data_IF_944014524412
#
_entry.id   IF_944014524412
#
_cell.length_a   1.000
_cell.length_b   1.000
_cell.length_c   1.000
_cell.angle_alpha   90.00
_cell.angle_beta   90.00
_cell.angle_gamma   90.00
#
_symmetry.space_group_name_H-M   'P 1'
#
loop_
_entity.id
_entity.type
_entity.pdbx_description
1 polymer ?
#
# COMPACT_ATOMS: atom_id res chain seq x y z
N UNK A 1 51.80 17.37 1.96
CA UNK A 1 51.09 16.47 2.30
C UNK A 1 49.69 17.23 2.73
N UNK A 2 48.39 17.31 1.93
CA UNK A 2 47.29 18.31 2.35
C UNK A 2 46.46 16.95 2.58
N UNK A 3 45.55 17.21 4.04
CA UNK A 3 44.42 16.39 4.28
C UNK A 3 43.18 16.90 4.00
N UNK A 4 42.63 16.04 2.90
CA UNK A 4 41.24 16.38 2.81
C UNK A 4 40.29 16.01 3.65
N UNK A 5 39.47 16.88 4.28
CA UNK A 5 38.16 16.72 4.98
C UNK A 5 37.28 16.33 4.31
N UNK A 6 36.70 15.36 5.30
CA UNK A 6 36.00 14.38 4.27
C UNK A 6 34.30 14.98 4.99
N UNK A 7 33.48 16.01 4.13
CA UNK A 7 31.99 16.11 4.53
C UNK A 7 31.19 14.68 4.78
N UNK A 8 30.82 14.62 5.88
CA UNK A 8 29.53 13.42 5.85
C UNK A 8 28.20 14.06 6.10
N UNK A 9 27.84 14.08 5.03
CA UNK A 9 25.65 14.36 4.76
C UNK A 9 25.35 13.06 5.46
N UNK A 10 24.96 13.72 6.51
CA UNK A 10 23.79 12.85 7.40
C UNK A 10 22.13 13.04 6.56
N UNK A 11 22.33 12.32 5.87
CA UNK A 11 20.36 12.07 5.10
C UNK A 11 20.15 11.81 5.65
N UNK A 12 19.00 12.50 6.53
CA UNK A 12 18.15 12.07 7.51
C UNK A 12 16.85 10.94 7.19
N UNK A 13 16.57 10.48 7.82
CA UNK A 13 15.65 8.84 7.14
C UNK A 13 14.63 10.05 6.77
N UNK A 14 14.41 10.55 5.16
CA UNK A 14 13.25 10.82 5.44
C UNK A 14 12.24 9.72 4.95
N UNK A 15 11.62 9.59 5.31
CA UNK A 15 10.53 8.14 5.09
C UNK A 15 9.22 8.97 5.03
N UNK A 16 9.36 9.01 3.28
CA UNK A 16 8.28 9.99 2.91
C UNK A 16 7.14 9.05 2.69
N UNK A 17 6.23 9.69 3.43
CA UNK A 17 4.98 8.76 3.31
C UNK A 17 4.24 9.22 1.65
N UNK A 18 3.87 8.06 1.30
CA UNK A 18 3.25 8.12 0.01
C UNK A 18 1.72 8.06 0.03
N UNK A 19 0.97 8.53 -1.13
CA UNK A 19 -0.36 8.96 -1.43
C UNK A 19 -0.87 8.40 -2.25
N UNK A 20 -1.80 7.43 -2.56
CA UNK A 20 -2.75 7.09 -3.34
C UNK A 20 -3.68 7.43 -3.67
N UNK A 21 -4.17 8.48 -4.44
CA UNK A 21 -5.71 9.16 -4.45
C UNK A 21 -6.89 8.08 -4.88
N UNK A 22 -6.12 6.73 -5.80
CA UNK A 22 -7.15 5.47 -5.99
C UNK A 22 -6.59 5.08 -6.35
N UNK A 23 -6.70 3.48 -5.75
CA UNK A 23 -5.35 2.24 -5.64
C UNK A 23 -6.78 0.84 -5.42
N UNK A 24 -6.50 0.28 -6.42
CA UNK A 24 -7.24 -1.35 -5.84
C UNK A 24 -6.59 -1.85 -4.53
N UNK A 25 -7.71 -2.37 -3.32
CA UNK A 25 -7.22 -3.25 -2.46
C UNK A 25 -7.96 -4.59 -2.64
N UNK A 26 -6.87 -5.72 -2.63
CA UNK A 26 -7.77 -6.97 -2.57
C UNK A 26 -7.48 -7.90 -1.61
N UNK A 27 -8.17 -8.61 -0.81
CA UNK A 27 -7.89 -9.06 0.46
C UNK A 27 -8.45 -10.72 0.27
N UNK A 28 -7.67 -11.82 -0.20
CA UNK A 28 -8.10 -13.64 -0.55
C UNK A 28 -8.43 -13.97 0.73
N UNK A 29 -8.32 -15.14 0.32
CA UNK A 29 -8.85 -16.45 1.68
C UNK A 29 -7.74 -16.49 2.44
N UNK A 30 -6.52 -16.05 2.47
CA UNK A 30 -5.35 -15.87 3.89
C UNK A 30 -5.54 -14.72 4.63
N UNK A 31 -6.81 -13.65 4.20
CA UNK A 31 -6.78 -12.57 5.29
C UNK A 31 -5.90 -11.22 4.62
N UNK A 32 -5.04 -11.59 4.25
CA UNK A 32 -3.64 -10.29 3.76
C UNK A 32 -4.50 -9.40 2.80
N UNK A 33 -4.94 -8.04 2.87
CA UNK A 33 -4.82 -7.23 2.08
C UNK A 33 -3.40 -6.88 1.10
N UNK A 34 -3.48 -6.55 -0.26
CA UNK A 34 -2.58 -5.79 -1.15
C UNK A 34 -3.39 -5.04 -1.72
N UNK A 35 -2.10 -4.11 -1.38
CA UNK A 35 -2.38 -2.53 -2.31
C UNK A 35 -1.42 -2.77 -3.37
N UNK A 36 -2.48 -2.85 -4.81
CA UNK A 36 -2.28 -3.20 -5.99
C UNK A 36 -1.89 -2.06 -6.98
N UNK A 37 -0.37 -1.67 -6.33
CA UNK A 37 0.01 0.04 -6.82
C UNK A 37 0.77 -0.29 -7.97
N UNK A 38 1.13 -1.79 -8.83
CA UNK A 38 1.37 -2.37 -10.33
C UNK A 38 -0.26 -2.58 -11.23
N UNK A 39 -1.07 -2.23 -10.42
CA UNK A 39 -2.56 -2.18 -10.88
C UNK A 39 -3.07 -3.56 -11.05
N UNK A 40 -4.51 -3.66 -10.98
CA UNK A 40 -5.25 -4.94 -10.61
C UNK A 40 -5.62 -5.15 -12.18
N UNK A 41 -6.31 -6.65 -11.87
CA UNK A 41 -6.20 -7.05 -13.39
C UNK A 41 -8.11 -6.51 -13.47
N UNK A 42 -8.76 -6.69 -15.11
CA UNK A 42 -9.96 -6.04 -15.25
C UNK A 42 -11.11 -7.53 -15.21
N UNK A 43 -10.50 -8.14 -14.17
CA UNK A 43 -11.75 -9.20 -13.89
C UNK A 43 -12.40 -8.96 -12.39
N UNK A 44 -13.30 -9.94 -12.33
CA UNK A 44 -14.17 -9.57 -11.55
C UNK A 44 -14.61 -11.32 -10.49
N UNK A 45 -13.69 -11.24 -9.16
CA UNK A 45 -13.16 -10.63 -8.62
C UNK A 45 -11.32 -10.25 -9.46
N UNK A 46 -10.95 -9.03 -9.44
CA UNK A 46 -9.56 -8.65 -9.70
C UNK A 46 -8.41 -9.51 -8.98
N UNK A 47 -7.69 -9.83 -9.79
CA UNK A 47 -6.65 -10.59 -8.81
C UNK A 47 -5.27 -9.25 -8.72
N UNK A 48 -4.11 -9.67 -8.29
CA UNK A 48 -3.27 -8.55 -7.78
C UNK A 48 -1.62 -9.59 -8.06
N UNK A 49 -1.09 -8.68 -8.56
CA UNK A 49 0.65 -9.60 -8.55
C UNK A 49 0.82 -9.76 -6.81
N UNK A 50 1.31 -10.75 -6.43
CA UNK A 50 1.75 -11.21 -5.13
C UNK A 50 3.03 -10.67 -5.06
N UNK A 51 3.54 -9.47 -5.39
CA UNK A 51 4.93 -8.62 -5.17
C UNK A 51 4.29 -7.50 -4.76
N UNK A 52 3.14 -7.08 -5.05
CA UNK A 52 2.78 -6.00 -4.10
C UNK A 52 2.63 -5.84 -2.89
N UNK A 53 2.61 -4.67 -2.11
CA UNK A 53 3.18 -4.88 -0.70
C UNK A 53 1.89 -4.88 -0.21
N UNK A 54 1.50 -5.99 1.21
CA UNK A 54 0.91 -5.92 1.85
C UNK A 54 0.52 -5.08 2.95
N UNK A 55 -1.09 -4.74 2.82
CA UNK A 55 -1.25 -3.40 3.91
C UNK A 55 -1.67 -4.07 5.44
N UNK A 56 -0.49 -3.21 6.23
CA UNK A 56 -0.80 -3.71 7.79
C UNK A 56 -1.75 -3.19 8.17
N UNK A 57 -2.55 -4.17 9.12
CA UNK A 57 -3.46 -3.64 10.10
C UNK A 57 -4.95 -3.31 9.18
N UNK A 58 -4.97 -3.78 7.76
CA UNK A 58 -6.19 -2.97 6.99
C UNK A 58 -7.26 -4.01 6.95
N UNK A 59 -8.23 -2.88 7.55
CA UNK A 59 -10.09 -3.20 8.29
C UNK A 59 -10.67 -2.82 7.03
N UNK A 60 -12.01 -3.47 6.93
CA UNK A 60 -12.78 -3.06 5.94
C UNK A 60 -14.61 -2.14 6.71
N UNK A 61 -14.17 -1.88 7.34
CA UNK A 61 -15.06 -0.88 8.49
C UNK A 61 -15.15 0.20 7.80
N UNK A 62 -16.68 0.89 7.42
CA UNK A 62 -16.88 1.82 6.73
C UNK A 62 -16.06 2.12 5.20
N UNK A 63 -16.06 1.11 4.87
CA UNK A 63 -15.31 1.05 3.20
C UNK A 63 -15.99 0.61 2.44
N UNK A 64 -16.90 1.16 1.47
CA UNK A 64 -17.35 0.75 0.32
C UNK A 64 -16.36 -0.60 -0.79
N UNK A 65 -16.91 -1.29 -0.44
CA UNK A 65 -16.38 -2.67 -1.55
C UNK A 65 -17.18 -3.67 -2.20
N UNK A 66 -16.58 -4.80 -2.47
CA UNK A 66 -17.22 -5.73 -3.52
C UNK A 66 -16.99 -7.30 -2.95
N UNK A 67 -17.51 -8.35 -2.65
CA UNK A 67 -16.83 -9.44 -2.51
C UNK A 67 -17.58 -10.80 -3.25
N UNK A 68 -16.76 -11.66 -3.76
CA UNK A 68 -17.33 -12.57 -4.29
C UNK A 68 -16.27 -13.92 -4.65
N UNK A 69 -16.44 -15.00 -4.17
CA UNK A 69 -15.64 -16.13 -4.01
C UNK A 69 -14.70 -15.97 -3.16
N UNK A 70 -14.74 -15.41 -1.54
CA UNK A 70 -13.96 -15.33 -0.53
C UNK A 70 -13.15 -13.96 -1.15
N UNK A 71 -12.95 -13.39 -2.43
CA UNK A 71 -12.14 -12.25 -2.45
C UNK A 71 -12.47 -11.42 -1.95
N UNK A 72 -12.36 -9.98 -1.26
CA UNK A 72 -12.88 -8.84 -1.22
C UNK A 72 -12.01 -7.56 -1.77
N UNK A 73 -12.70 -6.60 -2.48
CA UNK A 73 -12.17 -5.63 -2.99
C UNK A 73 -12.90 -4.49 -3.32
N UNK A 74 -11.90 -3.02 -3.12
CA UNK A 74 -12.39 -1.76 -3.56
C UNK A 74 -11.45 -1.14 -3.69
N UNK A 75 -12.03 0.23 -4.38
CA UNK A 75 -10.75 1.42 -4.21
C UNK A 75 -10.81 2.72 -3.64
N UNK A 76 -9.66 2.45 -3.00
CA UNK A 76 -9.09 3.48 -2.08
C UNK A 76 -8.56 4.81 -1.68
N UNK A 77 -8.48 6.08 -1.44
CA UNK A 77 -7.36 6.39 -1.27
C UNK A 77 -6.52 6.35 0.10
N UNK A 78 -5.63 6.06 -0.10
CA UNK A 78 -4.56 5.39 1.33
C UNK A 78 -2.96 6.19 1.35
N UNK A 79 -2.84 6.48 2.53
CA UNK A 79 -1.61 7.32 2.57
C UNK A 79 -0.56 6.27 3.82
N UNK A 80 0.15 6.44 3.69
CA UNK A 80 1.84 5.17 4.44
C UNK A 80 3.24 5.37 3.52
N UNK A 81 3.67 4.74 4.33
CA UNK A 81 4.99 4.56 4.46
C UNK A 81 5.42 3.07 3.49
N UNK A 82 6.14 2.43 2.96
CA UNK A 82 6.48 0.84 2.60
C UNK A 82 8.08 0.77 3.06
N UNK A 83 7.40 -0.44 3.64
CA UNK A 83 8.51 -1.70 4.07
C UNK A 83 8.99 -2.66 3.47
N UNK A 84 9.79 -2.92 2.37
CA UNK A 84 9.46 -3.87 2.03
C UNK A 84 8.80 -4.38 0.95
N UNK A 85 8.28 -5.81 1.39
CA UNK A 85 7.10 -6.52 1.22
C UNK A 85 5.80 -5.62 1.63
N UNK A 86 5.54 -4.96 2.98
CA UNK A 86 4.67 -4.60 3.94
C UNK A 86 4.47 -2.55 3.48
N UNK A 87 3.23 -2.21 3.61
CA UNK A 87 2.82 -1.10 3.70
C UNK A 87 1.91 -0.46 5.09
N UNK A 88 2.60 0.42 5.67
CA UNK A 88 2.16 0.77 6.84
C UNK A 88 1.11 2.04 7.04
N UNK A 89 -0.01 2.33 7.00
CA UNK A 89 -0.87 3.32 6.70
C UNK A 89 -0.65 4.09 7.61
N UNK A 90 -0.75 5.45 7.47
CA UNK A 90 -0.09 6.88 8.41
C UNK A 90 -1.84 7.62 8.43
N UNK A 91 -2.22 7.39 7.81
CA UNK A 91 -3.52 7.90 7.80
C UNK A 91 -4.98 6.80 7.61
N UNK A 92 -6.02 6.88 8.05
CA UNK A 92 -6.94 5.83 8.09
C UNK A 92 -7.59 6.00 6.50
N UNK A 93 -7.22 4.83 6.21
CA UNK A 93 -8.30 4.62 4.65
C UNK A 93 -9.40 5.46 4.36
N UNK A 94 -10.03 5.70 2.81
CA UNK A 94 -10.95 6.32 2.70
C UNK A 94 -11.59 6.07 1.32
N UNK A 95 -12.46 5.53 1.00
CA UNK A 95 -13.36 5.13 -0.88
C UNK A 95 -12.66 6.33 -1.74
N UNK A 96 -12.12 5.56 -2.32
CA UNK A 96 -12.13 6.92 -3.80
C UNK A 96 -13.15 7.15 -4.45
N UNK A 97 -13.24 8.79 -4.05
CA UNK A 97 -14.82 9.31 -4.45
C UNK A 97 -14.62 9.01 -5.98
#
# INVERSE_FOLDING_TARGET
MTAAAALLVLTGCASTAQTYERVTVVEGGDGLALLCIDGATETEPPACSADNPAILAWDWIGLDHREAGGVRWGQFRIVGEQFGDMFMMVEPPSNAG
#
